data_IF_567910868271
#
_entry.id   IF_567910868271
#
_cell.length_a   1.000
_cell.length_b   1.000
_cell.length_c   1.000
_cell.angle_alpha   90.00
_cell.angle_beta   90.00
_cell.angle_gamma   90.00
#
_symmetry.space_group_name_H-M   'P 1'
#
loop_
_entity.id
_entity.type
_entity.pdbx_description
1 polymer ?
#
# COMPACT_ATOMS: atom_id res chain seq x y z
N UNK A 1 13.96 7.32 0.42
CA UNK A 1 12.65 7.35 0.54
C UNK A 1 12.20 7.46 -0.81
N UNK A 2 11.62 6.21 -1.28
CA UNK A 2 10.52 6.77 -2.43
C UNK A 2 9.44 7.07 -2.13
N UNK A 3 9.00 8.41 -2.43
CA UNK A 3 8.27 9.10 -1.87
C UNK A 3 7.08 9.07 -1.46
N UNK A 4 6.28 9.15 -0.04
CA UNK A 4 5.00 8.63 0.19
C UNK A 4 4.16 8.93 -0.47
N UNK A 5 4.03 10.06 -1.42
CA UNK A 5 2.95 10.34 -2.39
C UNK A 5 2.11 9.37 -3.14
N UNK A 6 3.53 8.92 -3.77
CA UNK A 6 3.16 7.62 -4.57
C UNK A 6 3.01 6.48 -4.08
N UNK A 7 3.06 5.71 -2.64
CA UNK A 7 2.27 4.94 -2.51
C UNK A 7 1.08 5.07 -1.92
N UNK A 8 0.88 6.10 -0.92
CA UNK A 8 -0.29 7.05 -0.84
C UNK A 8 -1.71 7.33 -2.71
N UNK A 9 -0.87 7.43 -3.52
CA UNK A 9 -1.76 7.13 -4.83
C UNK A 9 -2.47 5.97 -5.16
N UNK A 10 -1.15 4.88 -4.57
CA UNK A 10 -2.18 2.87 -4.89
C UNK A 10 -2.74 3.05 -4.27
N UNK A 11 -2.42 2.93 -3.00
CA UNK A 11 -3.43 3.03 -1.69
C UNK A 11 -5.16 3.35 -2.36
N UNK A 12 -5.23 4.58 -2.39
CA UNK A 12 -6.63 4.85 -2.72
C UNK A 12 -7.32 4.62 -3.83
N UNK A 13 -6.26 4.73 -5.01
CA UNK A 13 -6.58 3.84 -6.51
C UNK A 13 -7.32 2.53 -6.28
N UNK A 14 -6.63 2.14 -5.11
CA UNK A 14 -6.64 0.33 -4.30
C UNK A 14 -8.30 0.76 -4.06
N UNK A 15 -8.28 0.95 -2.89
CA UNK A 15 -9.34 1.01 -2.30
C UNK A 15 -10.79 1.70 -3.31
N UNK A 16 -10.50 2.39 -3.87
CA UNK A 16 -11.88 3.09 -5.04
C UNK A 16 -11.99 1.70 -5.87
N UNK A 17 -10.93 0.92 -6.33
CA UNK A 17 -10.95 0.07 -7.03
C UNK A 17 -12.20 -1.13 -5.84
N UNK A 18 -11.23 -1.67 -4.86
CA UNK A 18 -11.70 -2.59 -3.86
C UNK A 18 -13.32 -2.12 -3.50
N UNK A 19 -13.63 -0.82 -3.79
CA UNK A 19 -15.23 -0.21 -3.61
C UNK A 19 -16.12 -0.68 -4.87
N UNK A 20 -15.67 -0.87 -6.14
CA UNK A 20 -16.38 -1.01 -7.24
C UNK A 20 -16.48 -2.37 -7.09
N UNK A 21 -15.28 -2.85 -6.99
CA UNK A 21 -15.59 -4.46 -6.92
C UNK A 21 -16.51 -5.33 -5.92
N UNK A 22 -16.45 -4.80 -5.01
CA UNK A 22 -17.03 -6.08 -3.99
C UNK A 22 -18.42 -4.94 -3.38
N UNK A 23 -18.51 -3.61 -3.31
CA UNK A 23 -19.60 -2.22 -3.10
C UNK A 23 -20.62 -2.57 -4.11
N UNK A 24 -19.93 -2.04 -5.50
CA UNK A 24 -20.50 -1.88 -6.53
C UNK A 24 -20.38 0.38 -6.76
N UNK A 25 -19.82 0.46 -5.82
CA UNK A 25 -19.53 2.07 -5.27
C UNK A 25 -18.72 2.25 -6.23
N UNK A 26 -18.98 3.42 -7.24
CA UNK A 26 -17.84 4.36 -8.50
C UNK A 26 -17.33 5.67 -7.45
N UNK A 27 -16.03 5.55 -7.43
CA UNK A 27 -16.02 6.91 -6.75
C UNK A 27 -15.27 7.82 -7.69
N UNK A 28 -15.89 9.01 -7.61
CA UNK A 28 -15.73 9.79 -8.69
C UNK A 28 -14.11 10.40 -8.67
N UNK A 29 -13.33 11.57 -9.29
CA UNK A 29 -12.05 11.65 -9.61
C UNK A 29 -11.69 12.54 -8.44
N UNK A 30 -12.89 13.03 -7.78
CA UNK A 30 -13.15 14.54 -6.40
C UNK A 30 -12.82 13.60 -5.42
N UNK A 31 -13.34 13.02 -5.29
CA UNK A 31 -13.68 11.98 -4.17
C UNK A 31 -12.50 10.97 -3.57
N UNK A 32 -11.35 10.69 -4.75
CA UNK A 32 -10.14 10.21 -4.83
C UNK A 32 -9.10 11.31 -4.51
N UNK A 33 -9.30 11.92 -5.15
CA UNK A 33 -8.50 13.26 -4.91
C UNK A 33 -8.97 14.16 -3.27
N UNK A 34 -9.85 13.98 -2.76
CA UNK A 34 -10.41 14.72 -1.50
C UNK A 34 -10.09 13.51 -0.23
N UNK A 35 -10.00 12.21 -1.00
CA UNK A 35 -9.55 11.20 0.04
C UNK A 35 -8.08 10.56 0.31
N UNK A 36 -7.65 11.50 -1.03
CA UNK A 36 -6.13 11.43 -0.87
C UNK A 36 -5.07 12.65 0.23
N UNK A 37 -6.22 13.68 0.02
CA UNK A 37 -5.93 14.89 1.05
C UNK A 37 -6.06 14.40 2.27
N UNK A 38 -7.05 13.70 2.83
CA UNK A 38 -7.71 13.67 3.82
C UNK A 38 -6.92 12.39 4.69
N UNK A 39 -6.00 11.35 3.95
CA UNK A 39 -5.54 10.07 4.19
C UNK A 39 -3.60 10.72 4.57
N UNK A 40 -3.48 11.47 3.58
CA UNK A 40 -2.15 12.21 3.53
C UNK A 40 -2.29 13.13 5.01
N UNK A 41 -3.13 14.05 5.23
CA UNK A 41 -3.31 14.54 6.37
C UNK A 41 -3.27 13.54 7.98
N UNK A 42 -3.97 12.58 7.79
CA UNK A 42 -4.30 11.68 9.06
C UNK A 42 -3.39 10.88 8.90
N UNK A 43 -2.22 10.64 7.76
CA UNK A 43 -0.87 10.20 7.64
C UNK A 43 0.27 10.99 8.63
N UNK A 44 -0.08 12.34 7.94
CA UNK A 44 1.11 13.67 8.81
C UNK A 44 1.03 13.77 10.30
N UNK A 45 -0.35 13.49 10.35
CA UNK A 45 -0.89 14.25 12.01
C UNK A 45 -0.47 12.26 12.41
N UNK A 46 -0.73 11.59 12.41
CA UNK A 46 -0.29 9.93 13.18
C UNK A 46 0.88 10.27 13.09
N UNK A 47 2.18 10.49 12.23
CA UNK A 47 3.08 10.38 12.45
C UNK A 47 4.09 11.42 13.53
N UNK A 48 3.12 12.70 13.29
CA UNK A 48 3.44 14.01 14.10
C UNK A 48 3.09 13.57 15.83
N UNK A 49 2.21 12.62 16.03
CA UNK A 49 1.90 12.40 17.79
C UNK A 49 2.31 10.92 18.05
N UNK A 50 3.32 10.09 16.82
CA UNK A 50 3.93 9.07 17.23
C UNK A 50 5.50 9.12 17.24
N UNK A 51 5.67 9.92 18.00
CA UNK A 51 7.29 10.17 18.44
C UNK A 51 7.89 9.05 18.96
N UNK A 52 8.27 7.80 17.72
CA UNK A 52 8.12 6.71 18.20
C UNK A 52 9.54 5.70 17.54
N UNK A 53 10.18 5.90 18.00
CA UNK A 53 11.30 4.77 17.99
C UNK A 53 11.26 3.73 18.40
N UNK A 54 10.29 2.54 17.86
CA UNK A 54 10.29 1.25 18.34
C UNK A 54 11.12 0.44 17.76
N UNK A 55 11.95 -0.30 18.47
CA UNK A 55 12.93 -1.41 17.33
C UNK A 55 12.05 -2.88 17.40
N UNK A 56 11.83 -2.40 15.68
CA UNK A 56 11.01 -3.48 14.77
C UNK A 56 11.47 -4.53 14.61
N UNK A 57 12.31 -5.69 15.55
CA UNK A 57 12.69 -6.81 15.28
C UNK A 57 12.36 -7.57 16.74
N UNK A 58 10.76 -7.40 17.12
CA UNK A 58 9.77 -8.53 17.93
C UNK A 58 8.63 -8.05 18.06
N UNK A 59 7.72 -7.52 17.55
CA UNK A 59 6.44 -7.27 17.83
C UNK A 59 6.10 -8.23 16.36
N UNK A 60 4.43 -8.96 16.95
CA UNK A 60 3.77 -9.40 15.63
C UNK A 60 3.27 -8.01 14.87
N UNK A 61 3.45 -8.09 13.80
CA UNK A 61 2.95 -6.82 12.90
C UNK A 61 2.05 -7.74 11.83
N UNK A 62 0.70 -6.42 11.41
CA UNK A 62 0.25 -6.90 10.42
C UNK A 62 0.63 -6.13 9.50
N UNK A 63 0.67 -7.00 8.26
CA UNK A 63 1.26 -6.07 6.89
C UNK A 63 0.24 -6.68 5.70
N UNK A 64 -0.20 -5.67 5.34
CA UNK A 64 -0.86 -5.73 3.66
C UNK A 64 -0.01 -5.94 2.63
N UNK A 65 -0.24 -6.42 2.13
CA UNK A 65 0.85 -6.94 1.08
C UNK A 65 -0.31 -6.88 -0.68
N UNK A 66 0.14 -6.09 -1.60
CA UNK A 66 -0.85 -5.87 -2.79
C UNK A 66 0.68 -6.16 -4.10
N UNK A 67 0.07 -6.82 -5.11
CA UNK A 67 0.67 -6.49 -6.21
C UNK A 67 -0.21 -6.06 -7.50
N UNK A 68 0.22 -5.67 -8.13
CA UNK A 68 -0.27 -4.68 -9.82
C UNK A 68 0.37 -5.12 -10.80
N UNK A 69 -0.38 -5.43 -12.04
CA UNK A 69 0.03 -5.72 -13.38
C UNK A 69 -0.07 -4.66 -14.38
N UNK A 70 0.36 -4.88 -15.23
CA UNK A 70 0.23 -3.65 -16.54
C UNK A 70 1.24 -3.83 -17.54
N UNK A 71 -0.17 -4.83 -18.33
CA UNK A 71 0.39 -5.53 -19.39
C UNK A 71 1.13 -4.80 -20.74
N UNK A 72 0.50 -3.79 -21.07
CA UNK A 72 1.08 -3.21 -21.75
C UNK A 72 2.21 -2.12 -21.69
N UNK A 73 3.10 -2.56 -20.30
CA UNK A 73 4.29 -1.93 -20.17
C UNK A 73 5.20 -3.07 -19.77
N UNK A 74 4.81 -4.81 -19.84
CA UNK A 74 5.30 -6.28 -18.96
C UNK A 74 5.64 -5.75 -17.66
N UNK A 75 5.03 -4.93 -17.02
CA UNK A 75 5.30 -4.91 -15.32
C UNK A 75 4.55 -5.39 -14.56
N UNK A 76 5.11 -6.15 -13.72
CA UNK A 76 4.86 -6.21 -12.16
C UNK A 76 4.88 -5.45 -10.90
N UNK A 77 4.06 -5.05 -10.16
CA UNK A 77 4.90 -4.25 -9.36
C UNK A 77 4.24 -4.69 -7.99
N UNK A 78 4.63 -4.52 -6.88
CA UNK A 78 4.26 -4.70 -5.68
C UNK A 78 4.34 -3.83 -4.72
N UNK A 79 3.56 -3.64 -3.47
CA UNK A 79 3.75 -2.71 -2.31
C UNK A 79 2.83 -3.05 -0.70
N UNK A 80 3.94 -3.04 -0.19
CA UNK A 80 3.29 -3.58 1.54
C UNK A 80 3.38 -2.40 2.29
N UNK A 81 2.73 -2.60 3.30
CA UNK A 81 2.46 -1.75 4.63
C UNK A 81 2.10 -2.25 5.36
N UNK A 82 3.17 -2.42 6.38
CA UNK A 82 3.30 -3.16 8.00
C UNK A 82 2.81 -2.15 9.25
N UNK A 83 1.65 -2.43 9.86
CA UNK A 83 1.34 -1.83 11.17
C UNK A 83 1.64 -2.74 12.21
N UNK A 84 1.51 -1.98 13.77
CA UNK A 84 2.09 -2.71 14.78
C UNK A 84 0.16 -3.41 15.05
N UNK A 85 0.12 -4.19 16.62
CA UNK A 85 -1.28 -4.91 16.63
C UNK A 85 -1.77 -3.98 17.67
N UNK A 86 -1.67 -2.45 17.96
CA UNK A 86 -2.33 -1.27 18.02
C UNK A 86 -2.69 -0.55 16.49
N UNK A 87 -2.84 -1.02 15.67
CA UNK A 87 -3.01 -0.07 14.51
C UNK A 87 -2.17 0.60 14.18
N UNK A 88 -0.84 0.71 14.63
CA UNK A 88 0.14 1.91 14.26
C UNK A 88 1.05 1.66 13.18
N UNK A 89 1.16 2.83 12.19
CA UNK A 89 2.02 2.50 11.02
C UNK A 89 3.57 1.85 11.68
N UNK A 90 4.20 1.50 11.17
CA UNK A 90 5.32 0.93 11.38
C UNK A 90 6.20 1.06 9.39
N UNK A 91 5.96 0.52 8.92
CA UNK A 91 6.47 0.31 7.72
C UNK A 91 6.10 0.76 6.26
N UNK A 92 6.17 0.79 5.09
CA UNK A 92 5.81 0.22 3.54
C UNK A 92 6.89 0.45 2.98
N UNK A 93 6.53 -0.19 2.00
CA UNK A 93 7.92 -0.70 0.85
C UNK A 93 6.75 -0.92 -0.97
N UNK A 94 7.54 -0.28 -1.67
CA UNK A 94 6.59 -0.87 -3.14
C UNK A 94 7.96 -0.95 -4.08
N UNK A 95 7.68 -1.75 -4.91
CA UNK A 95 8.90 -2.09 -6.67
C UNK A 95 8.10 -2.12 -7.37
N UNK A 96 9.03 -2.34 -8.70
CA UNK A 96 8.86 -2.89 -9.89
C UNK A 96 9.44 -3.25 -10.55
N UNK A 97 8.88 -3.96 -11.22
CA UNK A 97 10.51 -5.25 -12.49
C UNK A 97 9.27 -5.11 -13.81
N UNK A 98 10.42 -5.06 -14.65
CA UNK A 98 10.16 -5.61 -16.20
C UNK A 98 10.15 -7.06 -16.37
N UNK A 99 9.34 -7.35 -15.76
CA UNK A 99 8.69 -8.25 -16.18
C UNK A 99 6.97 -8.66 -15.72
N UNK A 100 6.19 -9.25 -16.85
CA UNK A 100 4.63 -9.41 -16.63
C UNK A 100 4.67 -10.90 -15.46
N UNK A 101 4.65 -11.10 -14.69
CA UNK A 101 3.82 -11.95 -13.68
C UNK A 101 2.68 -12.51 -13.79
N UNK A 102 2.13 -14.12 -14.13
CA UNK A 102 1.12 -14.57 -13.90
C UNK A 102 0.72 -14.21 -12.16
N UNK A 103 -0.49 -14.06 -12.28
CA UNK A 103 -1.18 -13.43 -11.20
C UNK A 103 -1.01 -13.96 -9.74
N UNK A 104 -1.15 -15.77 -9.57
CA UNK A 104 -0.62 -16.25 -9.17
C UNK A 104 0.99 -16.06 -8.10
N UNK A 105 1.63 -15.81 -9.57
CA UNK A 105 3.20 -16.05 -9.22
C UNK A 105 3.52 -14.28 -8.69
N UNK A 106 3.13 -13.85 -9.54
CA UNK A 106 3.01 -12.48 -8.63
C UNK A 106 2.49 -12.15 -7.35
N UNK A 107 1.63 -12.46 -6.79
CA UNK A 107 0.90 -12.81 -5.39
C UNK A 107 2.10 -13.07 -4.38
N UNK A 108 2.37 -14.81 -5.01
CA UNK A 108 3.36 -15.31 -4.17
C UNK A 108 4.80 -14.31 -4.00
N UNK A 109 5.06 -13.61 -5.00
CA UNK A 109 6.53 -12.96 -4.99
C UNK A 109 6.16 -11.68 -4.35
N UNK A 110 4.68 -11.07 -4.20
CA UNK A 110 4.36 -9.89 -3.21
C UNK A 110 4.79 -10.26 -1.70
N UNK A 111 3.95 -12.03 -1.46
CA UNK A 111 4.53 -12.12 -0.07
C UNK A 111 5.78 -12.60 0.22
N UNK A 112 6.80 -13.55 -0.88
CA UNK A 112 7.97 -13.39 -0.34
C UNK A 112 9.11 -12.25 0.02
N UNK A 113 8.95 -11.02 -0.87
CA UNK A 113 9.42 -9.85 -0.64
C UNK A 113 8.85 -9.35 0.22
N UNK A 114 8.26 -9.50 1.03
CA UNK A 114 7.21 -8.95 2.47
C UNK A 114 7.88 -9.48 3.80
N UNK A 115 8.19 -11.23 3.46
CA UNK A 115 8.98 -11.98 5.02
C UNK A 115 10.61 -12.06 4.42
N UNK A 116 10.86 -11.31 3.40
CA UNK A 116 12.85 -11.22 2.98
C UNK A 116 12.85 -9.97 2.36
#
# INVERSE_FOLDING_TARGET
MPQPKISLFAMIIWNARNAKVWEDKRMISNQIVFARKHFLCDWIQANQVMNIKIPLKHLPLKCNINVSFKDGARLTSWGLCCRGNNGVFSFARSKWQKCLLLITKGEAMGLWKAVN
#
